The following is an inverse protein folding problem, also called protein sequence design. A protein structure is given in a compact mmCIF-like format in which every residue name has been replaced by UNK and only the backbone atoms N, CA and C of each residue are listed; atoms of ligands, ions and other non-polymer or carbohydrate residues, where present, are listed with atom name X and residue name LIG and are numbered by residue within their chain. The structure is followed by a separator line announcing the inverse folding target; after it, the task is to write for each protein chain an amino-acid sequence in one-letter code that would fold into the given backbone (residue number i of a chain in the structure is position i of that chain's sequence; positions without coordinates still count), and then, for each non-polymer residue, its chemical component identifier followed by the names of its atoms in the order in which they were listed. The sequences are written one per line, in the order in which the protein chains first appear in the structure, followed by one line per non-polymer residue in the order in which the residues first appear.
data_IF_595129579396
#
_entry.id   IF_595129579396
#
_cell.length_a   1.000
_cell.length_b   1.000
_cell.length_c   1.000
_cell.angle_alpha   90.00
_cell.angle_beta   90.00
_cell.angle_gamma   90.00
#
_symmetry.space_group_name_H-M   'P 1'
#
loop_
_entity.id
_entity.type
_entity.pdbx_description
1 polymer ?
#
# COMPACT_ATOMS: atom_id res chain seq x y z
N UNK A 1 -9.03 -7.29 -9.41
CA UNK A 1 -8.34 -6.04 -9.86
C UNK A 1 -6.83 -6.13 -8.42
N UNK A 2 -5.76 -5.53 -8.66
CA UNK A 2 -4.90 -5.21 -7.39
C UNK A 2 -5.85 -4.00 -6.12
N UNK A 3 -5.91 -4.56 -5.30
CA UNK A 3 -6.53 -3.66 -4.23
C UNK A 3 -5.58 -2.76 -3.18
N UNK A 4 -6.17 -1.84 -2.74
CA UNK A 4 -5.34 -0.93 -1.70
C UNK A 4 -4.63 -2.10 -0.74
N UNK A 5 -5.29 -2.91 -0.24
CA UNK A 5 -5.07 -4.08 1.31
C UNK A 5 -4.33 -5.04 0.98
N UNK A 6 -3.80 -5.12 -0.51
CA UNK A 6 -3.26 -6.37 -0.70
C UNK A 6 -1.61 -6.36 0.07
N UNK A 7 -1.20 -5.43 0.44
CA UNK A 7 -0.08 -5.49 1.37
C UNK A 7 -0.12 -6.78 2.66
N UNK A 8 -1.33 -6.57 3.05
CA UNK A 8 -1.92 -6.75 4.25
C UNK A 8 -2.03 -8.52 4.04
N UNK A 9 -2.35 -8.57 2.51
CA UNK A 9 -2.36 -10.25 2.35
C UNK A 9 -0.86 -10.64 1.98
N UNK A 10 -0.11 -9.86 1.43
CA UNK A 10 1.39 -10.43 0.71
C UNK A 10 1.84 -10.36 2.59
N UNK A 11 1.77 -9.76 3.41
CA UNK A 11 2.37 -9.94 4.60
C UNK A 11 1.94 -11.11 5.41
N UNK A 12 0.78 -11.43 5.66
CA UNK A 12 0.52 -12.67 5.61
C UNK A 12 0.75 -14.00 5.28
N UNK A 13 0.71 -14.06 3.86
CA UNK A 13 1.03 -15.08 3.44
C UNK A 13 2.38 -15.48 2.54
N UNK A 14 2.78 -14.42 3.04
CA UNK A 14 4.50 -14.40 2.03
C UNK A 14 4.91 -14.70 0.62
N UNK A 15 3.41 -13.79 0.27
CA UNK A 15 3.36 -13.97 -1.68
C UNK A 15 3.58 -12.42 -1.75
N UNK A 16 4.21 -12.22 -3.35
CA UNK A 16 4.20 -11.10 -3.86
C UNK A 16 3.19 -11.01 -4.81
N UNK A 17 2.09 -10.63 -4.26
CA UNK A 17 0.70 -10.52 -5.82
C UNK A 17 1.01 -9.85 -6.88
N UNK A 18 1.96 -8.49 -6.76
CA UNK A 18 2.00 -8.02 -7.96
C UNK A 18 2.87 -8.51 -8.74
N UNK A 19 3.93 -9.33 -8.16
CA UNK A 19 4.82 -10.08 -9.25
C UNK A 19 4.40 -10.92 -9.70
N UNK A 20 3.63 -11.88 -8.96
CA UNK A 20 2.58 -12.80 -9.54
C UNK A 20 1.72 -12.10 -10.61
N UNK A 21 1.14 -11.24 -10.46
CA UNK A 21 0.35 -10.78 -11.68
C UNK A 21 1.37 -10.27 -12.75
N UNK A 22 2.29 -10.20 -13.12
CA UNK A 22 3.31 -9.93 -13.87
C UNK A 22 3.70 -11.55 -14.22
N UNK A 23 4.08 -12.61 -13.43
CA UNK A 23 4.21 -14.04 -13.58
C UNK A 23 2.83 -14.55 -14.40
N UNK A 24 1.59 -14.42 -14.37
CA UNK A 24 0.77 -14.88 -14.65
C UNK A 24 0.62 -14.49 -16.03
N UNK A 25 0.65 -12.94 -16.40
CA UNK A 25 0.39 -12.35 -17.48
C UNK A 25 1.40 -12.81 -18.60
N UNK A 26 2.52 -13.36 -18.13
CA UNK A 26 3.70 -14.16 -19.02
C UNK A 26 3.60 -15.58 -18.79
N UNK A 27 2.39 -15.93 -18.84
CA UNK A 27 1.86 -17.39 -19.18
C UNK A 27 2.30 -18.38 -17.08
N UNK A 28 2.95 -17.91 -16.72
CA UNK A 28 3.37 -18.92 -15.67
C UNK A 28 2.04 -19.10 -14.75
N UNK A 29 1.95 -20.55 -14.42
CA UNK A 29 0.77 -20.90 -13.56
C UNK A 29 0.93 -20.59 -12.39
N UNK A 30 -0.40 -20.68 -11.55
CA UNK A 30 -0.41 -20.16 -10.12
C UNK A 30 0.12 -21.14 -9.05
N UNK A 31 0.75 -21.28 -8.16
CA UNK A 31 0.86 -21.93 -7.26
C UNK A 31 -0.35 -22.57 -6.90
N UNK A 32 -0.14 -23.86 -6.22
CA UNK A 32 -1.05 -24.86 -5.67
C UNK A 32 -1.44 -24.07 -4.50
N UNK A 33 -3.14 -23.91 -4.48
CA UNK A 33 -3.77 -23.74 -3.41
C UNK A 33 -3.37 -24.37 -1.91
N UNK A 34 -3.35 -25.55 -1.73
CA UNK A 34 -2.47 -25.86 -0.27
C UNK A 34 -1.16 -25.52 -0.13
N UNK A 35 -0.32 -24.86 -0.87
CA UNK A 35 0.81 -24.34 -0.83
C UNK A 35 0.66 -22.99 -0.03
N UNK A 36 -0.32 -22.18 0.02
CA UNK A 36 -0.40 -21.18 0.30
C UNK A 36 -0.94 -21.22 1.58
N UNK A 37 -0.38 -20.66 2.79
CA UNK A 37 -0.41 -20.51 4.16
C UNK A 37 -0.33 -19.47 4.73
N UNK A 38 -1.27 -19.01 5.34
CA UNK A 38 -1.26 -17.88 6.37
C UNK A 38 -0.54 -17.89 7.80
N UNK A 39 0.18 -16.67 7.92
CA UNK A 39 1.05 -17.28 8.99
C UNK A 39 1.11 -15.56 9.56
N UNK A 40 0.80 -15.57 10.98
CA UNK A 40 0.59 -14.33 11.94
C UNK A 40 -0.89 -13.29 11.67
N UNK A 41 -0.47 -12.18 11.43
CA UNK A 41 -1.28 -10.84 11.68
C UNK A 41 -0.79 -9.64 10.95
N UNK A 42 -1.71 -9.29 10.52
CA UNK A 42 -1.49 -7.77 9.65
C UNK A 42 -2.45 -7.09 9.69
N UNK A 43 -1.93 -5.57 9.81
CA UNK A 43 -3.48 -4.50 10.08
C UNK A 43 -2.47 -3.60 8.65
N UNK A 44 -3.52 -2.49 7.63
CA UNK A 44 -3.05 -1.67 7.04
C UNK A 44 -4.01 -0.29 7.62
N UNK A 45 -3.11 0.80 7.76
CA UNK A 45 -3.56 1.99 8.03
C UNK A 45 -3.48 2.80 6.44
N UNK A 46 -4.39 3.37 6.18
CA UNK A 46 -4.28 4.72 4.98
C UNK A 46 -3.94 5.61 5.39
N UNK A 47 -2.90 6.41 4.75
CA UNK A 47 -2.65 7.80 4.84
C UNK A 47 -3.32 8.79 3.89
N UNK A 48 -4.06 9.84 4.66
CA UNK A 48 -4.36 10.10 3.41
C UNK A 48 -4.15 12.03 4.00
N UNK A 49 -4.17 12.43 2.46
CA UNK A 49 -3.94 14.46 2.91
C UNK A 49 -5.24 14.88 3.25
N UNK A 50 -6.00 14.66 4.25
CA UNK A 50 -7.39 15.33 4.83
C UNK A 50 -6.53 16.51 6.14
N UNK A 51 -7.63 17.48 6.69
CA UNK A 51 -7.52 17.63 7.63
C UNK A 51 -7.95 16.87 8.69
N UNK A 52 -7.12 17.20 9.89
CA UNK A 52 -7.77 16.06 10.69
C UNK A 52 -8.95 16.47 11.53
N UNK A 53 -9.48 17.35 11.46
CA UNK A 53 -10.78 17.78 12.16
C UNK A 53 -12.31 17.57 11.68
N UNK A 54 -11.81 18.08 9.97
CA UNK A 54 -13.07 18.03 9.14
C UNK A 54 -13.16 16.68 8.14
N UNK A 55 -11.71 16.51 8.05
CA UNK A 55 -11.92 15.27 7.06
C UNK A 55 -12.04 15.48 5.34
N UNK A 56 -11.89 16.91 5.49
CA UNK A 56 -11.70 17.15 3.95
C UNK A 56 -10.42 17.03 3.76
N UNK A 57 -10.21 16.36 2.15
CA UNK A 57 -8.99 16.22 1.36
C UNK A 57 -8.27 17.74 1.86
N UNK A 58 -7.35 17.91 2.11
CA UNK A 58 -6.21 18.98 2.03
C UNK A 58 -5.11 18.45 1.02
N UNK A 59 -5.87 19.40 -0.30
CA UNK A 59 -4.46 18.86 -1.31
C UNK A 59 -3.31 20.01 -1.22
N UNK A 60 -1.88 19.94 -1.75
CA UNK A 60 -1.05 20.89 -1.59
C UNK A 60 0.43 20.50 -1.41
N UNK A 61 1.72 21.15 -1.24
CA UNK A 61 2.58 20.61 -1.27
C UNK A 61 3.49 20.30 0.34
N UNK A 62 3.80 18.54 0.03
CA UNK A 62 4.29 17.88 1.40
C UNK A 62 5.33 18.72 1.64
N UNK A 63 5.84 19.14 2.34
CA UNK A 63 6.97 20.34 2.97
C UNK A 63 8.07 19.01 3.93
N UNK A 64 7.45 18.08 4.37
CA UNK A 64 8.25 17.38 5.00
C UNK A 64 7.60 15.24 5.30
N UNK A 65 8.09 14.85 4.38
CA UNK A 65 8.05 13.46 4.51
C UNK A 65 8.77 12.49 5.33
N UNK A 66 8.39 11.82 6.60
CA UNK A 66 9.20 10.69 6.98
C UNK A 66 8.55 9.66 7.61
N UNK A 67 8.59 8.54 6.47
CA UNK A 67 8.17 7.24 6.55
C UNK A 67 8.54 6.40 8.00
N UNK A 68 7.44 6.11 8.45
CA UNK A 68 7.73 4.94 10.31
C UNK A 68 8.68 3.75 9.12
N UNK A 69 9.25 3.58 10.50
CA UNK A 69 10.04 1.89 9.59
C UNK A 69 10.55 1.05 11.07
N UNK A 70 10.88 -0.20 11.32
CA UNK A 70 11.50 -0.66 11.80
C UNK A 70 10.47 -2.24 11.37
N UNK A 71 11.32 -3.15 12.62
CA UNK A 71 11.01 -4.40 12.16
C UNK A 71 9.42 -4.75 12.17
N UNK A 72 8.68 -5.30 10.77
CA UNK A 72 7.45 -5.73 10.34
C UNK A 72 6.10 -4.86 9.90
N UNK A 73 7.57 -3.24 9.64
CA UNK A 73 6.39 -2.49 9.10
C UNK A 73 6.98 -2.01 7.81
N UNK A 74 6.05 -2.16 7.23
CA UNK A 74 5.57 -2.03 5.07
C UNK A 74 5.56 -0.68 5.44
N UNK A 75 5.85 0.57 4.52
CA UNK A 75 5.44 1.75 3.86
C UNK A 75 5.26 1.52 2.26
N UNK A 76 3.90 1.50 2.03
CA UNK A 76 3.97 1.55 0.20
C UNK A 76 3.46 3.02 0.26
N UNK A 77 4.28 3.56 -0.34
CA UNK A 77 4.07 5.21 -0.90
C UNK A 77 4.54 5.68 -1.99
N UNK A 78 3.99 6.58 -2.63
CA UNK A 78 4.35 7.22 -3.84
C UNK A 78 4.56 8.95 -3.47
N UNK A 79 4.58 9.16 -2.16
CA UNK A 79 4.70 10.17 -1.96
C UNK A 79 6.10 10.50 -1.08
N UNK A 80 7.34 11.87 -1.48
CA UNK A 80 8.23 12.26 -0.70
C UNK A 80 8.18 13.63 -0.68
N UNK A 81 8.95 14.48 0.12
CA UNK A 81 8.64 15.91 0.32
C UNK A 81 9.17 16.56 -0.71
N UNK A 82 8.67 17.78 -1.14
CA UNK A 82 8.32 18.15 -1.95
C UNK A 82 7.03 18.00 -3.10
N UNK A 83 6.36 16.71 -3.11
CA UNK A 83 5.49 16.49 -3.31
C UNK A 83 3.71 17.13 -3.49
N UNK A 84 3.13 17.32 -4.69
CA UNK A 84 2.00 18.24 -4.83
C UNK A 84 1.20 17.54 -4.79
N UNK A 85 -0.07 17.39 -3.67
CA UNK A 85 -1.12 16.33 -3.74
C UNK A 85 -2.07 17.36 -4.58
N UNK A 86 -2.70 16.30 -5.58
CA UNK A 86 -3.15 16.55 -6.77
C UNK A 86 -5.07 16.96 -5.89
N UNK A 87 -5.66 17.87 -6.08
CA UNK A 87 -6.85 18.22 -6.07
C UNK A 87 -7.72 16.69 -6.38
N UNK A 88 -7.44 16.37 -8.20
CA UNK A 88 -8.22 15.98 -8.83
C UNK A 88 -8.34 14.43 -8.66
N UNK A 89 -7.52 13.67 -8.09
CA UNK A 89 -7.01 12.42 -7.26
C UNK A 89 -7.67 12.19 -6.38
N UNK A 90 -8.06 10.74 -5.41
CA UNK A 90 -7.51 10.43 -4.45
C UNK A 90 -6.31 11.15 -3.23
N UNK A 91 -6.91 11.17 -1.93
CA UNK A 91 -5.77 11.60 -1.41
C UNK A 91 -5.24 11.00 -0.27
N UNK A 92 -5.00 9.90 -1.00
CA UNK A 92 -3.97 8.45 0.11
C UNK A 92 -2.42 9.14 -0.12
N UNK A 93 -2.01 9.23 0.01
CA UNK A 93 -0.31 9.24 -0.07
C UNK A 93 0.23 8.14 0.54
N UNK A 94 -0.59 7.45 1.09
CA UNK A 94 0.51 6.19 1.85
C UNK A 94 -0.18 5.10 2.42
N UNK A 95 0.43 4.15 2.57
CA UNK A 95 -0.50 2.74 3.08
C UNK A 95 0.71 2.42 3.82
#
# INVERSE_FOLDING_TARGET
RLQVEHCVSEMVSDLDLIKMMIEIAEGKELPPQESIKLNGHSIECRITAEDPKTFFPCPGKITKWIAPGGKDVRVDSHSHAGYIVPMIYDSMIGK
#
